data_IF_573901173860
#
_entry.id   IF_573901173860
#
_cell.length_a   1.000
_cell.length_b   1.000
_cell.length_c   1.000
_cell.angle_alpha   90.00
_cell.angle_beta   90.00
_cell.angle_gamma   90.00
#
_symmetry.space_group_name_H-M   'P 1'
#
loop_
_entity.id
_entity.type
_entity.pdbx_description
1 polymer ?
#
# COMPACT_ATOMS: atom_id res chain seq x y z
N UNK A 1 -70.50 -0.69 -8.55
CA UNK A 1 -69.21 -0.73 -7.94
C UNK A 1 -68.32 -1.44 -8.94
N UNK A 2 -68.84 -2.08 -9.67
CA UNK A 2 -68.30 -3.21 -10.81
C UNK A 2 -68.26 -2.48 -12.32
N UNK A 3 -69.41 -1.38 -12.42
CA UNK A 3 -69.45 -0.42 -14.05
C UNK A 3 -68.05 1.01 -13.52
N UNK A 4 -68.25 1.54 -12.38
CA UNK A 4 -67.38 2.61 -11.83
C UNK A 4 -66.30 1.97 -12.10
N UNK A 5 -65.59 1.18 -11.39
CA UNK A 5 -64.33 0.02 -11.41
C UNK A 5 -64.13 0.17 -12.88
N UNK A 6 -64.99 -0.36 -14.34
CA UNK A 6 -64.97 -0.30 -15.73
C UNK A 6 -64.55 0.89 -16.22
N UNK A 7 -65.30 1.73 -16.09
CA UNK A 7 -64.94 3.05 -16.76
C UNK A 7 -63.49 3.68 -15.75
N UNK A 8 -63.02 4.13 -14.54
CA UNK A 8 -62.03 4.21 -14.04
C UNK A 8 -60.66 4.01 -14.75
N UNK A 9 -60.96 2.46 -15.11
CA UNK A 9 -59.37 2.04 -15.73
C UNK A 9 -59.85 1.63 -17.30
N UNK A 10 -60.45 2.53 -17.89
CA UNK A 10 -60.69 2.28 -19.14
C UNK A 10 -60.21 3.84 -19.42
N UNK A 11 -60.82 4.87 -18.60
CA UNK A 11 -60.18 6.09 -18.76
C UNK A 11 -58.89 6.41 -18.96
N UNK A 12 -58.19 6.31 -17.70
CA UNK A 12 -56.80 6.33 -17.22
C UNK A 12 -55.84 5.23 -17.89
N UNK A 13 -56.12 4.44 -18.53
CA UNK A 13 -55.51 3.49 -19.38
C UNK A 13 -54.22 3.81 -19.88
N UNK A 14 -54.54 4.91 -20.61
CA UNK A 14 -53.06 6.02 -21.59
C UNK A 14 -51.95 6.35 -20.13
N UNK A 15 -52.71 6.85 -19.34
CA UNK A 15 -51.87 7.39 -18.42
C UNK A 15 -51.21 6.42 -17.58
N UNK A 16 -51.19 5.43 -17.18
CA UNK A 16 -51.21 3.92 -16.58
C UNK A 16 -50.28 3.86 -17.58
N UNK A 17 -50.37 2.92 -18.80
CA UNK A 17 -49.63 2.71 -19.76
C UNK A 17 -48.09 3.43 -19.81
N UNK A 18 -48.45 5.00 -19.91
CA UNK A 18 -47.07 6.01 -19.86
C UNK A 18 -46.49 5.81 -18.78
N UNK A 19 -46.81 5.62 -17.75
CA UNK A 19 -45.83 5.78 -16.22
C UNK A 19 -45.01 4.28 -16.03
N UNK A 20 -45.58 2.93 -16.92
CA UNK A 20 -45.14 1.77 -17.20
C UNK A 20 -44.32 1.83 -18.27
N UNK A 21 -44.13 2.66 -19.16
CA UNK A 21 -43.34 2.66 -20.35
C UNK A 21 -41.91 3.92 -19.84
N UNK A 22 -42.62 4.77 -18.61
CA UNK A 22 -41.08 5.78 -18.28
C UNK A 22 -40.35 4.94 -17.14
N UNK A 23 -41.32 3.59 -16.48
CA UNK A 23 -40.51 2.77 -15.30
C UNK A 23 -39.36 1.56 -16.24
N UNK A 24 -39.99 1.45 -17.35
CA UNK A 24 -39.40 0.54 -18.01
C UNK A 24 -38.11 1.00 -18.81
N UNK A 25 -38.73 2.13 -19.03
CA UNK A 25 -37.12 2.97 -20.08
C UNK A 25 -35.87 3.29 -18.61
N UNK A 26 -36.47 3.42 -17.96
CA UNK A 26 -35.17 4.27 -16.65
C UNK A 26 -34.87 2.76 -16.30
N UNK A 27 -35.23 1.73 -15.99
CA UNK A 27 -34.79 0.23 -16.25
C UNK A 27 -33.99 0.09 -17.05
N UNK A 28 -34.23 0.06 -18.44
CA UNK A 28 -33.29 -0.07 -19.53
C UNK A 28 -32.01 1.16 -19.60
N UNK A 29 -32.57 2.02 -18.89
CA UNK A 29 -30.96 2.75 -18.68
C UNK A 29 -29.94 3.08 -17.48
N UNK A 30 -30.44 1.99 -16.74
CA UNK A 30 -29.85 1.17 -15.49
C UNK A 30 -29.25 -0.19 -15.85
N UNK A 31 -29.68 -0.73 -17.07
CA UNK A 31 -29.32 -1.93 -17.36
C UNK A 31 -28.09 -1.65 -18.26
N UNK A 32 -28.31 -0.80 -19.15
CA UNK A 32 -27.41 -0.25 -20.10
C UNK A 32 -25.85 0.01 -19.32
N UNK A 33 -25.99 1.39 -18.31
CA UNK A 33 -25.04 1.51 -17.04
C UNK A 33 -24.90 0.56 -16.90
N UNK A 34 -25.01 -0.56 -16.56
CA UNK A 34 -24.49 -1.50 -15.63
C UNK A 34 -23.83 -2.45 -16.81
N UNK A 35 -24.13 -2.71 -17.58
CA UNK A 35 -23.48 -3.64 -18.84
C UNK A 35 -22.20 -2.57 -19.37
N UNK A 36 -21.98 -1.11 -19.82
CA UNK A 36 -21.13 -0.34 -19.83
C UNK A 36 -20.62 -0.40 -18.91
N UNK A 37 -20.76 -0.21 -17.35
CA UNK A 37 -20.05 0.11 -16.04
C UNK A 37 -18.70 -1.38 -16.16
N UNK A 38 -19.48 -2.87 -16.45
CA UNK A 38 -18.56 -4.13 -16.92
C UNK A 38 -17.36 -4.31 -17.88
N UNK A 39 -17.99 -3.55 -19.35
CA UNK A 39 -17.21 -3.66 -20.35
C UNK A 39 -15.91 -2.39 -20.10
N UNK A 40 -16.18 -1.25 -19.27
CA UNK A 40 -14.71 -0.85 -19.05
C UNK A 40 -13.51 -1.47 -17.93
N UNK A 41 -12.68 -1.84 -19.25
CA UNK A 41 -11.74 -2.59 -18.31
C UNK A 41 -10.34 -1.98 -17.94
N UNK A 42 -10.42 -0.67 -16.85
CA UNK A 42 -9.42 -0.72 -16.57
C UNK A 42 -8.38 -1.07 -16.30
N UNK A 43 -6.82 -1.04 -17.14
CA UNK A 43 -5.74 -1.63 -16.49
C UNK A 43 -4.99 -1.22 -15.73
N UNK A 44 -4.88 -1.45 -14.28
CA UNK A 44 -4.10 -0.40 -13.20
C UNK A 44 -2.65 -1.56 -13.35
N UNK A 45 -1.31 -0.95 -13.27
CA UNK A 45 0.00 -1.08 -13.39
C UNK A 45 0.33 -0.67 -12.04
N UNK A 46 1.51 -1.11 -11.27
CA UNK A 46 1.86 -0.57 -9.90
C UNK A 46 3.09 -0.69 -9.76
N UNK A 47 3.85 0.35 -10.15
CA UNK A 47 5.54 0.23 -9.61
C UNK A 47 5.62 0.62 -8.39
N UNK A 48 7.15 0.63 -8.06
CA UNK A 48 7.55 1.48 -6.84
C UNK A 48 8.44 1.75 -7.04
N UNK A 49 8.81 2.96 -6.93
CA UNK A 49 9.95 3.84 -7.08
C UNK A 49 10.52 4.66 -5.60
N UNK A 50 11.63 4.22 -5.94
CA UNK A 50 12.66 4.76 -4.54
C UNK A 50 13.22 6.16 -5.37
N UNK A 51 12.86 7.34 -3.85
CA UNK A 51 13.51 8.39 -4.11
C UNK A 51 14.90 8.31 -3.75
N UNK A 52 15.69 8.66 -4.23
CA UNK A 52 17.29 8.83 -3.97
C UNK A 52 17.17 10.13 -3.04
N UNK A 53 17.27 10.07 -1.85
CA UNK A 53 18.08 11.11 -0.67
C UNK A 53 17.92 12.39 -1.44
N UNK A 54 17.28 13.35 -0.84
CA UNK A 54 16.77 14.71 -1.47
C UNK A 54 17.79 15.53 -0.67
N UNK A 55 18.34 15.27 0.36
CA UNK A 55 19.51 16.16 1.05
C UNK A 55 20.93 15.32 1.30
N UNK A 56 21.71 15.65 0.19
CA UNK A 56 22.86 15.87 0.46
C UNK A 56 23.97 16.66 1.58
N UNK A 57 23.18 17.39 2.52
CA UNK A 57 24.07 17.73 3.99
C UNK A 57 23.85 17.15 5.07
N UNK A 58 25.05 16.58 5.31
CA UNK A 58 24.81 15.72 6.58
C UNK A 58 24.47 16.67 7.70
N UNK A 59 24.66 17.74 7.83
CA UNK A 59 24.55 18.88 9.53
C UNK A 59 23.55 19.13 10.08
N UNK A 60 22.06 18.68 9.50
CA UNK A 60 20.67 19.88 10.50
C UNK A 60 19.91 18.19 10.49
N UNK A 61 20.17 18.12 11.25
CA UNK A 61 19.03 16.97 11.94
C UNK A 61 17.42 17.86 12.15
N UNK A 62 16.96 19.06 12.23
CA UNK A 62 16.48 20.19 12.30
C UNK A 62 15.96 20.42 10.78
N UNK A 63 16.18 19.68 9.99
CA UNK A 63 16.06 19.95 8.81
C UNK A 63 14.98 18.41 8.31
N UNK A 64 15.54 17.30 9.14
CA UNK A 64 14.81 15.97 9.28
C UNK A 64 13.37 16.27 9.13
N UNK A 65 12.91 17.20 11.11
CA UNK A 65 11.62 17.43 11.07
C UNK A 65 11.08 18.17 10.96
N UNK A 66 11.32 19.60 10.06
CA UNK A 66 10.45 20.16 9.23
C UNK A 66 10.52 19.70 8.04
N UNK A 67 11.52 18.88 7.10
CA UNK A 67 10.71 18.42 5.81
C UNK A 67 9.49 17.33 5.97
N UNK A 68 9.66 16.58 7.41
CA UNK A 68 8.92 15.69 7.55
C UNK A 68 7.40 16.60 7.74
N UNK A 69 7.66 17.02 8.54
CA UNK A 69 6.47 18.19 8.92
C UNK A 69 5.74 19.21 6.89
N UNK A 70 6.55 19.49 6.89
CA UNK A 70 6.16 20.02 5.45
C UNK A 70 5.95 18.86 4.22
N UNK A 71 6.35 18.21 4.07
CA UNK A 71 5.91 16.41 3.71
C UNK A 71 4.54 16.03 4.46
N UNK A 72 4.21 15.67 5.47
CA UNK A 72 2.84 15.66 5.90
C UNK A 72 1.70 16.76 5.74
N UNK A 73 1.89 17.70 6.20
CA UNK A 73 1.23 19.14 5.64
C UNK A 73 0.91 19.89 4.65
N UNK A 74 1.75 19.59 3.48
CA UNK A 74 1.85 20.45 2.49
C UNK A 74 1.13 19.33 1.32
N UNK A 75 1.75 18.59 1.35
CA UNK A 75 1.56 17.35 -0.02
C UNK A 75 0.65 16.43 0.31
N UNK A 76 0.26 15.95 1.81
CA UNK A 76 -1.08 14.61 2.04
C UNK A 76 -1.79 15.30 3.08
N UNK A 77 -2.96 15.94 2.21
CA UNK A 77 -3.99 16.48 2.29
C UNK A 77 -5.23 15.19 2.70
N UNK A 78 -4.49 13.62 2.77
CA UNK A 78 -4.88 12.51 3.26
C UNK A 78 -3.76 11.81 4.19
N UNK A 79 -4.75 11.15 4.86
CA UNK A 79 -4.45 10.23 6.15
C UNK A 79 -3.30 9.20 5.77
N UNK A 80 -2.26 9.76 5.75
CA UNK A 80 -0.87 8.59 5.28
C UNK A 80 -0.56 8.74 6.44
N UNK A 81 -0.67 7.97 7.48
CA UNK A 81 0.11 7.25 8.69
C UNK A 81 1.37 7.13 8.26
N UNK A 82 2.02 8.02 8.44
CA UNK A 82 3.37 8.24 7.84
C UNK A 82 3.93 7.17 8.86
N UNK A 83 4.63 5.88 8.65
CA UNK A 83 5.37 4.57 9.12
C UNK A 83 6.43 5.17 9.70
N UNK A 84 6.67 6.17 10.58
CA UNK A 84 8.03 6.29 11.53
C UNK A 84 7.78 5.16 12.40
N UNK A 85 8.67 4.33 12.04
CA UNK A 85 9.50 3.94 13.09
C UNK A 85 10.90 3.73 13.13
N UNK A 86 10.38 4.77 14.54
CA UNK A 86 11.55 4.57 15.68
C UNK A 86 11.17 3.38 15.95
N UNK A 87 12.23 2.19 15.89
CA UNK A 87 11.97 1.18 16.96
C UNK A 87 13.00 1.77 18.48
N UNK A 88 12.02 3.07 18.54
CA UNK A 88 12.64 3.62 20.16
C UNK A 88 11.89 2.59 21.21
N UNK A 89 12.12 1.50 20.34
CA UNK A 89 12.58 1.18 22.30
C UNK A 89 13.91 0.65 22.40
N UNK A 90 14.85 1.13 22.82
CA UNK A 90 16.04 1.00 24.03
C UNK A 90 16.26 -0.41 24.46
N UNK A 91 15.76 -1.71 24.16
CA UNK A 91 16.33 -3.16 24.07
C UNK A 91 15.47 -4.27 23.13
N UNK A 92 15.98 -3.69 22.28
CA UNK A 92 15.66 -4.67 21.11
C UNK A 92 16.08 -5.90 20.82
N UNK A 93 15.86 -6.97 21.49
CA UNK A 93 16.72 -8.38 21.67
C UNK A 93 17.36 -8.69 20.55
N UNK A 94 17.91 -9.90 20.83
CA UNK A 94 18.27 -10.55 20.01
C UNK A 94 17.97 -10.49 18.69
N UNK A 95 18.21 -10.39 17.52
CA UNK A 95 17.94 -10.80 15.94
C UNK A 95 17.52 -9.30 15.16
N UNK A 96 17.86 -7.93 16.04
CA UNK A 96 17.40 -6.67 15.56
C UNK A 96 19.47 -6.07 14.92
N UNK A 97 19.71 -5.29 13.83
CA UNK A 97 20.58 -4.39 13.65
C UNK A 97 20.56 -3.26 15.15
N UNK A 98 22.06 -3.37 15.22
CA UNK A 98 22.84 -2.44 16.34
C UNK A 98 22.07 -0.58 15.36
N UNK A 99 23.12 -0.91 14.34
CA UNK A 99 23.12 0.70 13.66
C UNK A 99 22.23 1.15 12.91
N UNK A 100 21.74 1.96 12.62
CA UNK A 100 20.31 2.11 11.99
C UNK A 100 20.92 2.19 10.55
N UNK A 101 19.35 2.50 9.63
CA UNK A 101 19.65 2.51 8.07
C UNK A 101 19.26 4.01 7.72
N UNK A 102 20.13 4.48 7.05
CA UNK A 102 19.09 5.57 6.61
C UNK A 102 18.13 5.33 6.07
N UNK A 103 17.30 6.83 6.05
CA UNK A 103 15.68 7.09 6.04
C UNK A 103 15.81 6.93 4.21
N UNK A 104 14.99 5.82 4.11
CA UNK A 104 14.79 5.78 2.28
C UNK A 104 13.24 5.94 2.37
N UNK A 105 12.81 6.77 1.21
CA UNK A 105 11.15 7.17 0.90
C UNK A 105 11.05 6.34 -0.40
N UNK A 106 9.59 5.53 -0.75
CA UNK A 106 9.22 4.75 -1.11
C UNK A 106 8.12 5.15 -1.34
N UNK A 107 7.71 5.41 -2.93
CA UNK A 107 6.58 5.53 -3.38
C UNK A 107 6.04 4.46 -4.42
N UNK A 108 4.44 4.11 -4.48
CA UNK A 108 3.99 3.67 -5.40
C UNK A 108 3.23 4.31 -6.59
N UNK A 109 3.75 4.68 -8.17
CA UNK A 109 3.17 5.19 -8.73
C UNK A 109 2.75 3.82 -9.47
N UNK A 110 1.10 4.45 -9.63
CA UNK A 110 -0.12 3.85 -10.24
C UNK A 110 -0.54 4.33 -11.64
N UNK A 111 -0.12 3.71 -12.51
CA UNK A 111 -0.70 3.78 -14.04
C UNK A 111 -1.79 3.21 -14.59
N UNK A 112 -3.04 4.20 -14.86
CA UNK A 112 -4.22 3.42 -15.67
C UNK A 112 -3.58 3.48 -17.04
N UNK A 113 -3.50 2.13 -17.55
CA UNK A 113 -3.44 2.03 -19.48
C UNK A 113 -4.79 2.00 -20.05
N UNK A 114 -5.62 1.81 -19.58
CA UNK A 114 -6.72 1.45 -20.05
C UNK A 114 -7.64 2.95 -20.73
N UNK A 115 -8.05 2.84 -21.66
CA UNK A 115 -9.53 3.96 -22.32
C UNK A 115 -10.08 4.45 -21.08
N UNK A 116 -10.06 3.93 -20.06
CA UNK A 116 -11.40 4.09 -19.49
C UNK A 116 -10.78 4.28 -18.13
N UNK A 117 -11.63 5.66 -17.49
CA UNK A 117 -11.26 5.47 -15.86
C UNK A 117 -11.25 4.39 -14.79
N UNK A 118 -10.71 4.84 -13.87
CA UNK A 118 -10.91 3.96 -12.96
C UNK A 118 -11.41 5.03 -11.76
N UNK A 119 -12.29 4.18 -10.82
CA UNK A 119 -13.07 4.67 -9.84
C UNK A 119 -12.96 4.25 -8.30
N UNK A 120 -12.96 4.78 -7.25
CA UNK A 120 -13.26 4.06 -6.19
C UNK A 120 -11.76 3.29 -6.26
N UNK A 121 -10.68 3.53 -6.31
CA UNK A 121 -9.66 2.49 -6.42
C UNK A 121 -9.28 2.62 -5.24
N UNK A 122 -9.27 1.30 -4.41
CA UNK A 122 -8.84 0.90 -2.98
C UNK A 122 -7.61 -0.41 -2.81
N UNK A 123 -6.52 0.03 -2.70
CA UNK A 123 -5.10 -0.59 -2.32
C UNK A 123 -5.07 -1.21 -0.85
N UNK A 124 -5.39 -2.24 -0.61
CA UNK A 124 -4.90 -3.03 0.55
C UNK A 124 -3.40 -3.14 0.54
N UNK A 125 -2.64 -2.63 1.70
CA UNK A 125 -1.14 -3.30 1.94
C UNK A 125 -0.74 -3.41 2.74
N UNK A 126 0.55 -4.29 3.35
CA UNK A 126 1.10 -4.35 4.09
C UNK A 126 2.33 -4.53 3.92
N UNK A 127 3.07 -3.83 5.36
CA UNK A 127 4.36 -3.81 5.71
C UNK A 127 5.22 -4.79 6.64
N UNK A 128 6.26 -5.56 6.05
CA UNK A 128 6.12 -6.94 6.46
C UNK A 128 7.73 -6.59 7.47
N UNK A 129 8.17 -6.11 8.57
CA UNK A 129 9.08 -6.00 9.05
C UNK A 129 9.51 -7.14 9.67
N UNK A 130 10.84 -7.97 9.51
CA UNK A 130 11.75 -9.40 9.33
C UNK A 130 13.02 -8.91 10.56
N UNK A 131 12.61 -10.01 11.79
CA UNK A 131 14.31 -9.80 12.44
C UNK A 131 14.94 -11.12 12.11
N UNK A 132 16.10 -11.12 12.66
CA UNK A 132 17.11 -12.77 12.73
C UNK A 132 16.08 -13.42 14.06
N UNK A 133 16.29 -14.95 13.39
CA UNK A 133 16.14 -15.41 14.69
C UNK A 133 18.02 -16.73 14.30
N UNK A 134 18.55 -17.22 15.00
CA UNK A 134 20.08 -17.50 14.93
C UNK A 134 20.24 -18.52 16.28
N UNK A 135 20.79 -19.60 15.97
CA UNK A 135 22.09 -20.37 16.85
C UNK A 135 23.02 -19.79 17.50
N UNK A 136 23.20 -20.13 18.95
CA UNK A 136 24.72 -19.76 19.40
C UNK A 136 25.33 -20.79 19.54
N UNK A 137 26.75 -20.72 19.40
CA UNK A 137 28.16 -21.77 19.62
C UNK A 137 28.39 -21.69 21.14
N UNK A 138 29.42 -21.98 21.46
CA UNK A 138 30.18 -22.36 22.70
C UNK A 138 29.98 -20.86 23.62
N UNK A 139 30.13 -19.66 22.58
CA UNK A 139 29.75 -18.44 23.17
C UNK A 139 28.68 -17.66 22.76
N UNK A 140 28.06 -17.05 23.62
CA UNK A 140 26.28 -16.12 23.28
C UNK A 140 26.71 -15.10 22.00
N UNK A 141 28.44 -14.92 21.63
CA UNK A 141 28.61 -13.99 20.25
C UNK A 141 28.85 -14.93 19.24
N UNK A 142 29.17 -16.37 19.55
CA UNK A 142 29.43 -16.82 17.93
C UNK A 142 28.17 -17.62 17.32
N UNK A 143 27.57 -16.91 16.36
CA UNK A 143 26.60 -17.32 15.65
C UNK A 143 27.13 -18.46 14.81
N UNK A 144 25.87 -19.44 14.28
CA UNK A 144 26.04 -20.46 13.93
C UNK A 144 25.57 -20.04 12.48
N UNK A 145 26.50 -19.70 11.80
CA UNK A 145 25.61 -19.24 10.21
C UNK A 145 24.62 -19.65 9.43
N UNK A 146 24.56 -20.91 9.51
CA UNK A 146 23.53 -22.23 9.10
C UNK A 146 22.44 -21.64 9.47
N UNK A 147 22.57 -21.28 10.64
CA UNK A 147 21.24 -21.47 11.59
C UNK A 147 20.33 -20.26 11.71
N UNK A 148 20.88 -19.11 10.37
CA UNK A 148 20.04 -17.90 10.27
C UNK A 148 19.01 -17.81 9.57
N UNK A 149 17.83 -17.33 10.28
CA UNK A 149 16.71 -17.32 9.29
C UNK A 149 16.04 -16.36 9.48
N UNK A 150 15.52 -15.76 8.78
CA UNK A 150 14.63 -14.38 8.96
C UNK A 150 13.19 -14.30 9.04
N UNK A 151 12.71 -14.36 10.32
CA UNK A 151 11.03 -14.20 10.38
C UNK A 151 10.58 -13.00 10.31
N UNK A 152 9.38 -12.83 9.91
CA UNK A 152 8.18 -12.03 10.06
C UNK A 152 8.52 -11.63 11.69
N UNK A 153 8.45 -10.75 11.96
CA UNK A 153 8.66 -9.90 13.51
C UNK A 153 7.32 -8.99 13.65
N UNK A 154 6.33 -8.39 12.19
CA UNK A 154 5.53 -7.59 12.35
C UNK A 154 5.24 -6.87 11.26
N UNK A 155 3.87 -6.84 11.41
CA UNK A 155 2.97 -6.65 10.06
C UNK A 155 2.04 -5.56 10.51
N UNK A 156 2.23 -4.72 9.13
CA UNK A 156 1.23 -3.50 9.54
C UNK A 156 0.43 -3.74 8.48
N UNK A 157 -0.67 -2.78 8.29
CA UNK A 157 -1.65 -2.85 7.31
C UNK A 157 -2.02 -1.79 6.99
N UNK A 158 -2.13 -1.23 5.87
CA UNK A 158 -2.59 0.38 5.19
C UNK A 158 -3.63 0.26 4.31
N UNK A 159 -4.31 1.07 3.69
CA UNK A 159 -4.90 1.49 2.32
C UNK A 159 -5.18 2.29 2.05
N UNK A 160 -4.92 2.54 0.76
CA UNK A 160 -4.73 3.67 0.12
C UNK A 160 -6.34 3.48 -0.54
N UNK A 161 -7.27 5.01 -0.72
CA UNK A 161 -8.14 5.17 -1.63
C UNK A 161 -8.27 5.89 -2.27
N UNK A 162 -8.56 6.14 -3.82
CA UNK A 162 -8.76 6.87 -4.84
C UNK A 162 -9.61 7.24 -5.56
N UNK A 163 -10.47 8.16 -5.64
CA UNK A 163 -12.02 8.30 -5.62
C UNK A 163 -11.77 8.23 -7.08
N UNK A 164 -10.63 8.72 -8.05
CA UNK A 164 -10.66 8.65 -9.71
C UNK A 164 -8.98 9.00 -9.88
N UNK A 165 -8.95 7.67 -10.46
CA UNK A 165 -7.66 7.78 -11.63
C UNK A 165 -7.99 7.71 -13.58
N UNK A 166 -8.00 9.15 -14.08
CA UNK A 166 -8.07 9.11 -15.46
C UNK A 166 -7.77 8.16 -16.53
N UNK A 167 -8.14 7.75 -17.39
CA UNK A 167 -7.29 6.95 -18.41
C UNK A 167 -6.16 7.55 -19.06
N UNK A 168 -5.61 6.92 -19.47
CA UNK A 168 -3.82 6.85 -19.67
C UNK A 168 -3.28 7.79 -19.10
N UNK A 169 -3.45 7.83 -17.51
CA UNK A 169 -2.52 8.61 -16.50
C UNK A 169 -2.47 8.12 -15.50
N UNK A 170 -0.87 8.85 -14.42
CA UNK A 170 -0.50 7.91 -13.32
C UNK A 170 -0.77 9.07 -12.46
N UNK A 171 -0.57 8.35 -11.47
CA UNK A 171 -0.31 9.10 -10.13
C UNK A 171 0.49 8.36 -9.08
N UNK A 172 1.78 9.49 -8.85
CA UNK A 172 2.67 8.79 -7.52
C UNK A 172 2.01 9.10 -6.09
N UNK A 173 1.88 7.80 -5.43
CA UNK A 173 1.15 7.77 -4.11
C UNK A 173 2.72 7.67 -3.29
N UNK A 174 3.17 8.68 -2.05
CA UNK A 174 4.06 7.96 -1.16
C UNK A 174 3.26 6.70 -0.30
N UNK A 175 4.15 5.61 -0.01
CA UNK A 175 3.79 4.40 0.80
C UNK A 175 4.76 4.48 2.07
N UNK A 176 5.99 5.12 2.01
CA UNK A 176 6.51 4.55 3.24
C UNK A 176 7.60 5.22 3.52
N UNK A 177 8.32 5.76 4.87
CA UNK A 177 9.63 5.88 4.92
C UNK A 177 9.92 5.21 6.06
N UNK A 178 11.50 4.46 5.27
CA UNK A 178 11.96 3.11 6.24
C UNK A 178 12.92 3.59 6.81
N UNK A 179 12.77 4.20 8.03
CA UNK A 179 13.46 4.51 8.98
C UNK A 179 13.79 3.06 10.43
N UNK A 180 14.70 3.02 10.91
CA UNK A 180 15.18 2.56 12.06
C UNK A 180 16.32 1.12 12.26
N UNK A 181 15.95 0.12 13.15
CA UNK A 181 17.08 -0.77 13.37
C UNK A 181 16.22 -2.02 13.30
N UNK A 182 16.13 -2.80 11.72
CA UNK A 182 15.76 -3.78 11.06
C UNK A 182 16.39 -4.14 9.91
N UNK A 183 16.60 -5.79 10.10
CA UNK A 183 17.53 -6.58 9.08
C UNK A 183 16.83 -6.06 7.50
N UNK A 184 15.22 -6.40 7.60
CA UNK A 184 14.92 -6.71 6.25
C UNK A 184 13.30 -6.41 6.21
N UNK A 185 12.85 -5.11 5.41
CA UNK A 185 11.22 -5.00 5.48
C UNK A 185 10.69 -5.25 3.63
N UNK A 186 9.56 -6.04 3.51
CA UNK A 186 9.13 -6.56 2.94
C UNK A 186 7.46 -5.82 2.52
N UNK A 187 7.26 -5.04 1.54
CA UNK A 187 5.72 -4.66 1.13
C UNK A 187 5.61 -4.84 0.37
N UNK A 188 4.15 -5.77 0.53
CA UNK A 188 3.11 -6.00 -0.51
C UNK A 188 2.04 -5.38 -0.49
N UNK A 189 1.54 -5.77 -2.02
CA UNK A 189 0.05 -5.04 -2.17
C UNK A 189 -0.96 -6.43 -2.25
N UNK A 190 -1.97 -6.67 -1.22
CA UNK A 190 -2.43 -7.58 -0.83
C UNK A 190 -3.90 -7.91 -2.01
N UNK A 191 -3.97 -6.66 -2.13
CA UNK A 191 -5.71 -6.54 -2.47
C UNK A 191 -5.70 -4.93 -3.54
N UNK A 192 -6.08 -5.46 -4.47
CA UNK A 192 -6.74 -4.09 -5.07
C UNK A 192 -7.95 -4.31 -6.07
N UNK A 193 -8.69 -3.37 -5.55
CA UNK A 193 -10.24 -3.16 -6.16
C UNK A 193 -10.68 -1.41 -6.45
N UNK A 194 -11.51 -1.71 -7.88
CA UNK A 194 -12.15 -0.76 -7.95
C UNK A 194 -13.96 -0.86 -8.34
N UNK A 195 -14.23 0.04 -8.28
CA UNK A 195 -15.87 -0.09 -8.62
C UNK A 195 -16.25 -1.03 -10.20
N UNK A 196 -15.19 -0.85 -10.85
CA UNK A 196 -15.34 -2.20 -12.09
C UNK A 196 -14.88 -3.45 -11.85
N UNK A 197 -13.66 -3.64 -11.29
CA UNK A 197 -12.96 -4.62 -11.10
C UNK A 197 -11.96 -5.00 -9.89
N UNK A 198 -11.69 -6.28 -9.81
CA UNK A 198 -10.63 -6.74 -9.08
C UNK A 198 -9.50 -7.07 -9.41
N UNK A 199 -8.45 -6.12 -9.02
CA UNK A 199 -6.89 -6.17 -10.37
C UNK A 199 -5.94 -7.09 -9.56
N UNK A 200 -5.88 -7.33 -8.23
CA UNK A 200 -4.92 -7.87 -7.21
C UNK A 200 -5.78 -8.64 -6.52
N UNK A 201 -5.87 -10.13 -6.34
CA UNK A 201 -6.76 -11.12 -5.56
C UNK A 201 -5.86 -11.72 -4.45
N UNK A 202 -4.51 -12.11 -5.05
CA UNK A 202 -3.49 -12.82 -3.84
C UNK A 202 -2.50 -11.89 -3.77
N UNK A 203 -1.63 -11.35 -2.41
CA UNK A 203 -0.91 -10.66 -2.38
C UNK A 203 0.24 -11.05 -2.44
N UNK A 204 0.97 -9.33 -3.53
CA UNK A 204 2.46 -9.71 -4.24
C UNK A 204 3.18 -8.73 -3.88
N UNK A 205 4.55 -9.42 -3.28
CA UNK A 205 5.68 -8.69 -3.08
C UNK A 205 5.71 -7.38 -3.91
N UNK A 206 5.72 -6.22 -4.07
CA UNK A 206 6.24 -5.24 -4.58
C UNK A 206 7.18 -4.33 -4.20
N UNK A 207 8.07 -4.56 -2.63
CA UNK A 207 9.22 -4.17 -2.68
C UNK A 207 9.88 -4.94 -1.61
N UNK A 208 11.37 -4.93 -1.59
CA UNK A 208 12.08 -5.76 -0.25
C UNK A 208 13.05 -4.53 -0.02
N UNK A 209 13.35 -4.21 0.96
CA UNK A 209 14.06 -3.69 1.64
C UNK A 209 15.23 -4.82 2.42
N UNK A 210 16.47 -4.56 1.97
CA UNK A 210 17.64 -5.17 2.62
C UNK A 210 18.45 -4.27 3.59
N UNK A 211 18.91 -4.50 4.97
CA UNK A 211 20.20 -3.74 5.05
C UNK A 211 21.53 -3.70 4.56
N UNK A 212 22.13 -3.06 4.26
CA UNK A 212 23.16 -2.47 3.34
C UNK A 212 24.40 -3.38 3.73
N UNK A 213 24.60 -3.30 5.11
CA UNK A 213 25.66 -4.39 5.28
C UNK A 213 25.47 -5.87 4.75
N UNK A 214 24.38 -6.26 4.90
CA UNK A 214 24.12 -7.35 3.54
C UNK A 214 24.22 -7.99 2.57
N UNK A 215 24.37 -6.54 1.80
CA UNK A 215 24.54 -6.47 0.59
C UNK A 215 25.88 -5.94 0.10
N UNK A 216 26.91 -5.24 0.86
CA UNK A 216 28.75 -5.27 1.28
C UNK A 216 28.77 -6.20 1.37
N UNK A 217 28.68 -7.11 2.21
CA UNK A 217 29.52 -7.81 3.14
C UNK A 217 30.21 -7.51 4.14
N UNK A 218 30.45 -8.32 5.21
CA UNK A 218 30.68 -8.21 6.17
C UNK A 218 32.33 -7.57 6.26
N UNK A 219 32.64 -6.29 7.29
CA UNK A 219 34.40 -5.93 7.50
C UNK A 219 34.93 -6.80 8.42
N UNK A 220 34.49 -7.32 8.95
CA UNK A 220 34.83 -8.21 10.39
C UNK A 220 33.66 -8.30 11.21
N UNK A 221 33.95 -9.72 12.14
CA UNK A 221 33.14 -10.24 12.94
C UNK A 221 32.33 -9.41 13.74
N UNK A 222 32.45 -8.49 14.16
CA UNK A 222 32.00 -7.02 15.43
C UNK A 222 31.26 -6.84 14.16
N UNK A 223 30.97 -6.16 13.00
CA UNK A 223 30.13 -5.41 12.12
C UNK A 223 29.03 -6.91 12.07
N UNK A 224 29.53 -8.00 12.02
CA UNK A 224 28.60 -9.14 11.84
C UNK A 224 27.37 -9.47 12.44
N UNK A 225 28.40 -9.45 14.13
CA UNK A 225 27.57 -9.64 15.43
C UNK A 225 26.58 -8.31 15.81
N UNK A 226 26.59 -6.88 14.91
CA UNK A 226 26.07 -5.84 15.24
C UNK A 226 24.57 -5.75 14.16
N UNK A 227 24.90 -6.35 12.80
CA UNK A 227 23.59 -6.63 12.02
C UNK A 227 22.92 -7.58 12.34
N UNK A 228 23.62 -8.89 12.87
CA UNK A 228 22.50 -9.62 13.77
C UNK A 228 21.79 -9.66 14.83
N UNK A 229 22.06 -8.71 15.33
CA UNK A 229 22.06 -8.27 17.21
C UNK A 229 22.55 -9.22 17.92
N UNK A 230 23.32 -9.65 18.02
CA UNK A 230 24.32 -10.24 18.76
C UNK A 230 25.31 -9.77 19.37
N UNK A 231 25.30 -9.03 19.70
CA UNK A 231 26.44 -8.10 20.64
C UNK A 231 25.04 -7.13 21.50
N UNK A 232 25.27 -7.26 22.98
CA UNK A 232 24.52 -6.69 24.26
C UNK A 232 25.49 -5.06 24.27
#
# INVERSE_FOLDING_TARGET
MIVWLKSFFIDNWKDIFEVILGVINIYFVILVYKINKKDSNPKLSFEVVKQKEIFTDKTDMSSFEHSKYFIQNLLFGHELKLLEWEIADTKAGSGFPKDSHSPTYIDLLIHNKADFPATNVKIDISYVIKKVIYETGIDEIDIIEESIEFIDYKTIQNSININYLSANSETCYPLAITTGCYISADIYINKVTSDELTFIKKPVKIYSYKHDALLRGFRDPTEYRKVFGAME
#
